data_IF_494180464639
#
_entry.id   IF_494180464639
#
_cell.length_a   1.000
_cell.length_b   1.000
_cell.length_c   1.000
_cell.angle_alpha   90.00
_cell.angle_beta   90.00
_cell.angle_gamma   90.00
#
_symmetry.space_group_name_H-M   'P 1'
#
loop_
_entity.id
_entity.type
_entity.pdbx_description
1 polymer ?
#
# COMPACT_ATOMS: atom_id res chain seq x y z
N UNK A 1 -15.69 -5.92 7.57
CA UNK A 1 -15.71 -6.54 6.42
C UNK A 1 -14.51 -7.80 6.00
N UNK A 2 -14.93 -9.06 6.12
CA UNK A 2 -13.99 -10.16 6.02
C UNK A 2 -13.70 -9.89 4.24
N UNK A 3 -12.73 -11.08 3.65
CA UNK A 3 -12.40 -11.35 2.52
C UNK A 3 -13.45 -11.95 2.33
N UNK A 4 -14.51 -12.79 2.44
CA UNK A 4 -15.31 -13.66 2.19
C UNK A 4 -16.41 -12.56 1.78
N UNK A 5 -16.71 -11.74 2.24
CA UNK A 5 -17.48 -10.35 1.92
C UNK A 5 -17.07 -9.72 -0.08
N UNK A 6 -15.68 -9.33 0.42
CA UNK A 6 -15.55 -9.07 -1.08
C UNK A 6 -15.51 -10.53 -2.23
N UNK A 7 -15.53 -11.73 -1.40
CA UNK A 7 -15.39 -12.53 -2.61
C UNK A 7 -17.08 -12.64 -2.91
N UNK A 8 -17.90 -12.34 -2.05
CA UNK A 8 -19.52 -12.37 -2.53
C UNK A 8 -20.00 -11.22 -3.23
N UNK A 9 -19.19 -10.52 -3.48
CA UNK A 9 -19.47 -9.24 -4.26
C UNK A 9 -18.10 -8.97 -5.25
N UNK A 10 -18.62 -10.18 -6.01
CA UNK A 10 -17.56 -10.02 -7.46
C UNK A 10 -17.30 -8.89 -8.29
N UNK A 11 -18.62 -8.35 -8.52
CA UNK A 11 -19.07 -6.92 -9.10
C UNK A 11 -18.41 -6.06 -8.44
N UNK A 12 -18.27 -5.63 -6.90
CA UNK A 12 -17.73 -4.48 -6.43
C UNK A 12 -16.46 -4.60 -6.30
N UNK A 13 -15.73 -5.71 -6.76
CA UNK A 13 -14.36 -5.80 -6.62
C UNK A 13 -13.40 -4.83 -7.65
N UNK A 14 -12.42 -4.49 -7.15
CA UNK A 14 -11.44 -3.52 -7.89
C UNK A 14 -11.22 -3.90 -9.34
N UNK A 15 -11.48 -3.47 -10.10
CA UNK A 15 -10.89 -3.47 -11.72
C UNK A 15 -9.52 -3.41 -11.84
N UNK A 16 -8.72 -3.60 -10.91
CA UNK A 16 -7.77 -3.10 -11.35
C UNK A 16 -6.59 -3.26 -12.58
N UNK A 17 -7.42 -4.21 -13.15
CA UNK A 17 -6.91 -5.01 -14.70
C UNK A 17 -6.76 -3.51 -15.66
N UNK A 18 -8.29 -2.18 -15.31
CA UNK A 18 -8.48 -1.42 -16.21
C UNK A 18 -7.75 0.06 -15.78
N UNK A 19 -6.99 -0.24 -14.65
CA UNK A 19 -6.28 1.10 -14.36
C UNK A 19 -4.59 1.24 -15.71
N UNK A 20 -5.07 2.35 -16.57
CA UNK A 20 -4.21 2.90 -17.10
C UNK A 20 -2.59 3.01 -16.87
N UNK A 21 -2.18 3.35 -15.90
CA UNK A 21 -0.16 3.29 -15.38
C UNK A 21 -0.05 1.82 -14.64
N UNK A 22 0.98 1.71 -13.97
CA UNK A 22 1.67 1.16 -13.17
C UNK A 22 0.73 1.27 -11.68
N UNK A 23 0.73 1.02 -10.69
CA UNK A 23 0.31 0.60 -9.58
C UNK A 23 1.33 0.07 -8.45
N UNK A 24 1.40 0.66 -7.71
CA UNK A 24 2.46 0.30 -6.38
C UNK A 24 0.93 0.71 -4.98
N UNK A 25 1.30 -0.75 -4.38
CA UNK A 25 0.43 -1.16 -3.06
C UNK A 25 1.35 -1.24 -1.65
N UNK A 26 1.25 -0.85 -0.99
CA UNK A 26 1.86 -0.67 0.67
C UNK A 26 0.99 -1.46 0.98
N UNK A 27 1.50 -2.77 2.34
CA UNK A 27 0.51 -2.86 2.96
C UNK A 27 1.42 -3.50 4.38
N UNK A 28 0.61 -3.77 5.42
CA UNK A 28 1.58 -4.16 6.29
C UNK A 28 0.57 -5.59 6.79
N UNK A 29 1.46 -6.23 7.31
CA UNK A 29 1.33 -7.67 7.31
C UNK A 29 0.01 -7.54 8.71
N UNK A 30 0.89 -6.68 9.60
CA UNK A 30 -0.71 -6.87 11.15
C UNK A 30 -1.49 -5.73 10.64
N UNK A 31 -1.44 -5.91 10.23
CA UNK A 31 -2.62 -4.26 9.92
C UNK A 31 -4.07 -5.17 10.38
N UNK A 32 -4.82 -4.06 11.36
CA UNK A 32 -5.58 -4.88 12.40
C UNK A 32 -7.08 -4.22 11.92
N UNK A 33 -6.79 -3.05 10.79
CA UNK A 33 -8.15 -2.52 10.16
C UNK A 33 -8.25 -3.59 9.20
N UNK A 34 -7.75 -3.69 8.31
CA UNK A 34 -7.99 -4.50 6.86
C UNK A 34 -7.17 -5.40 6.53
N UNK A 35 -7.74 -6.60 6.06
CA UNK A 35 -6.20 -7.38 5.11
C UNK A 35 -5.64 -6.95 4.36
N UNK A 36 -4.99 -6.13 4.46
CA UNK A 36 -4.62 -5.09 3.48
C UNK A 36 -3.61 -5.78 2.56
N UNK A 37 -2.47 -6.95 3.13
CA UNK A 37 -1.52 -7.27 2.03
C UNK A 37 -1.89 -8.55 1.14
N UNK A 38 -3.24 -9.60 1.99
CA UNK A 38 -3.42 -10.47 1.20
C UNK A 38 -4.39 -9.40 0.28
N UNK A 39 -5.34 -8.57 0.20
CA UNK A 39 -6.01 -7.70 -1.24
C UNK A 39 -5.46 -7.35 -1.18
N UNK A 40 -3.77 -6.81 -1.28
CA UNK A 40 -2.82 -6.12 -2.26
C UNK A 40 -2.57 -7.68 -3.15
N UNK A 41 -2.17 -8.60 -2.50
CA UNK A 41 -1.75 -9.50 -3.34
C UNK A 41 -3.05 -10.27 -4.34
N UNK A 42 -4.03 -10.12 -3.73
CA UNK A 42 -5.20 -10.64 -5.09
C UNK A 42 -5.29 -9.65 -6.36
N UNK A 43 -5.19 -7.93 -6.01
CA UNK A 43 -5.12 -7.18 -6.63
C UNK A 43 -3.95 -7.69 -7.96
N UNK A 44 -2.91 -7.65 -7.45
CA UNK A 44 -2.02 -8.18 -8.08
C UNK A 44 -2.07 -9.32 -8.89
N UNK A 45 -2.52 -10.33 -8.55
CA UNK A 45 -2.76 -11.59 -9.45
C UNK A 45 -3.49 -11.33 -10.38
N UNK A 46 -4.57 -10.77 -10.25
CA UNK A 46 -5.66 -10.14 -10.53
C UNK A 46 -5.80 -9.42 -12.19
N UNK A 47 -4.50 -8.44 -11.94
CA UNK A 47 -3.78 -7.66 -12.62
C UNK A 47 -3.06 -8.61 -13.84
N UNK A 48 -2.46 -9.49 -13.19
CA UNK A 48 -1.26 -10.43 -13.89
C UNK A 48 -2.00 -11.35 -15.00
N UNK A 49 -3.20 -11.67 -14.35
CA UNK A 49 -4.71 -12.52 -14.78
C UNK A 49 -5.05 -12.18 -16.10
N UNK A 50 -5.43 -11.20 -16.08
CA UNK A 50 -6.34 -10.09 -17.03
C UNK A 50 -5.46 -9.06 -17.72
N UNK A 51 -4.57 -9.57 -17.40
CA UNK A 51 -3.21 -8.58 -18.69
C UNK A 51 -3.29 -6.85 -18.30
N UNK A 52 -3.56 -7.14 -17.16
CA UNK A 52 -3.50 -5.29 -16.48
C UNK A 52 -2.07 -4.59 -16.61
N UNK A 53 -2.28 -3.35 -16.05
CA UNK A 53 -0.61 -2.73 -15.66
C UNK A 53 0.28 -3.46 -14.45
N UNK A 54 1.14 -3.56 -14.66
CA UNK A 54 2.25 -3.79 -13.55
C UNK A 54 1.78 -3.23 -12.16
N UNK A 55 1.62 -4.62 -11.24
CA UNK A 55 1.35 -4.07 -9.93
C UNK A 55 2.79 -4.72 -9.02
N UNK A 56 3.16 -3.63 -8.24
CA UNK A 56 4.41 -3.68 -7.39
C UNK A 56 3.58 -3.80 -5.87
N UNK A 57 3.57 -4.54 -4.97
CA UNK A 57 3.47 -4.49 -3.91
C UNK A 57 4.57 -5.04 -2.75
N UNK A 58 4.55 -3.60 -1.84
CA UNK A 58 5.63 -3.29 -0.64
C UNK A 58 4.41 -3.74 0.70
N UNK A 59 5.16 -5.31 1.22
CA UNK A 59 4.54 -5.67 1.95
C UNK A 59 5.75 -5.55 3.11
N UNK A 60 4.99 -5.31 4.85
CA UNK A 60 5.84 -5.00 5.57
C UNK A 60 5.62 -5.95 6.65
N UNK A 61 6.58 -7.17 7.15
CA UNK A 61 5.38 -7.96 8.15
C UNK A 61 5.40 -7.88 9.37
N UNK A 62 6.13 -6.81 9.83
CA UNK A 62 5.99 -6.51 11.56
C UNK A 62 4.86 -4.67 11.21
N UNK A 63 4.51 -4.33 10.47
CA UNK A 63 3.79 -3.04 9.95
C UNK A 63 1.93 -3.98 9.76
N UNK A 64 1.51 -2.47 10.19
CA UNK A 64 0.05 -2.68 10.31
C UNK A 64 -0.61 -1.79 9.51
N UNK A 65 -1.84 -0.66 9.71
CA UNK A 65 -2.23 -0.04 8.58
C UNK A 65 -1.33 1.28 8.67
N UNK A 66 -0.67 1.53 9.50
CA UNK A 66 -0.11 3.17 9.54
C UNK A 66 1.38 2.96 8.76
N UNK A 67 1.27 1.98 7.86
CA UNK A 67 2.87 1.72 6.92
C UNK A 67 2.80 2.62 6.08
N UNK A 68 2.21 3.24 5.21
CA UNK A 68 2.48 4.18 4.08
C UNK A 68 2.64 6.20 4.97
N UNK A 69 3.32 6.57 4.16
CA UNK A 69 3.52 8.09 4.60
C UNK A 69 5.20 8.35 4.61
N UNK A 70 4.85 9.66 5.03
CA UNK A 70 6.16 9.88 5.37
C UNK A 70 6.64 9.67 6.61
N UNK A 71 7.89 9.59 6.82
CA UNK A 71 8.48 8.49 8.16
C UNK A 71 8.10 9.88 9.95
N UNK A 72 8.52 9.82 10.62
CA UNK A 72 8.35 10.60 11.42
C UNK A 72 9.69 10.31 13.08
N UNK A 73 9.93 11.85 13.36
CA UNK A 73 10.79 11.54 14.56
C UNK A 73 9.85 10.61 15.98
N UNK A 74 10.99 9.63 15.93
CA UNK A 74 10.58 9.32 16.94
C UNK A 74 10.35 10.18 18.27
N UNK A 75 10.75 11.22 18.67
CA UNK A 75 11.06 12.46 19.29
C UNK A 75 9.44 13.17 19.51
N UNK A 76 8.52 12.82 17.92
CA UNK A 76 7.24 13.16 17.79
C UNK A 76 6.41 12.83 18.91
N UNK A 77 5.73 13.90 19.40
CA UNK A 77 4.54 13.62 20.95
C UNK A 77 3.72 12.72 20.01
N UNK A 78 3.23 12.53 18.75
CA UNK A 78 2.03 11.68 18.30
C UNK A 78 2.92 10.82 17.67
N UNK A 79 4.12 10.40 17.88
CA UNK A 79 4.75 8.90 17.56
C UNK A 79 4.27 7.54 17.46
N UNK A 80 3.30 7.43 18.42
CA UNK A 80 2.92 6.29 19.14
C UNK A 80 1.44 6.19 18.27
N UNK A 81 0.90 6.85 17.94
CA UNK A 81 -0.31 6.48 17.36
C UNK A 81 0.22 6.13 15.83
N UNK A 82 1.04 6.04 15.28
CA UNK A 82 1.87 4.63 14.38
C UNK A 82 1.06 3.52 14.56
N UNK A 83 0.74 3.17 16.06
CA UNK A 83 0.72 2.03 16.17
C UNK A 83 -0.92 1.68 16.37
N UNK A 84 -1.88 2.39 16.60
CA UNK A 84 -3.19 2.63 15.77
C UNK A 84 -3.02 1.33 14.66
N UNK A 85 -4.40 0.27 14.94
CA UNK A 85 -5.10 -0.45 13.85
C UNK A 85 -3.92 -2.02 13.68
N UNK A 86 -2.57 -1.80 14.42
CA UNK A 86 -1.97 -2.83 13.83
C UNK A 86 -0.19 -2.15 14.05
N UNK A 87 0.47 -3.53 14.45
CA UNK A 87 2.21 -3.09 14.53
C UNK A 87 2.43 -2.81 15.64
N UNK A 88 3.88 -2.07 15.15
CA UNK A 88 4.06 -1.05 16.58
C UNK A 88 4.38 0.15 15.48
N UNK A 89 4.73 1.26 16.46
CA UNK A 89 5.03 2.54 16.48
C UNK A 89 6.28 3.11 15.32
N UNK A 90 7.26 1.62 15.80
CA UNK A 90 8.82 1.48 15.56
C UNK A 90 8.50 0.61 14.55
N UNK A 91 8.20 -0.12 13.75
CA UNK A 91 8.12 -1.03 12.84
C UNK A 91 7.10 -0.23 11.78
N UNK A 92 6.04 0.59 12.25
CA UNK A 92 5.39 1.58 11.46
C UNK A 92 6.27 2.59 10.54
N UNK A 93 7.03 2.68 11.50
CA UNK A 93 7.77 4.25 10.91
C UNK A 93 9.25 3.43 10.13
N UNK A 94 9.63 2.24 10.53
CA UNK A 94 10.60 1.81 9.90
C UNK A 94 10.29 1.26 8.29
N UNK A 95 9.15 0.63 8.51
CA UNK A 95 8.56 0.44 6.86
C UNK A 95 8.19 1.98 6.00
N UNK A 96 7.93 3.15 6.77
CA UNK A 96 7.54 4.30 6.47
C UNK A 96 9.27 4.85 5.43
N UNK A 97 10.07 4.84 6.42
CA UNK A 97 11.63 4.76 5.71
C UNK A 97 11.85 4.23 4.77
N UNK A 98 11.46 3.04 4.76
CA UNK A 98 11.61 2.08 3.85
C UNK A 98 11.04 2.43 2.13
N UNK A 99 9.71 3.00 2.62
CA UNK A 99 8.71 2.77 1.41
C UNK A 99 8.57 4.18 0.75
N UNK A 100 8.73 5.47 1.96
CA UNK A 100 8.70 6.73 1.78
C UNK A 100 9.45 7.00 0.54
N UNK A 101 10.57 6.92 0.02
CA UNK A 101 11.58 7.15 -0.71
C UNK A 101 11.21 6.55 -1.98
N UNK A 102 10.55 5.30 -2.03
CA UNK A 102 10.39 4.58 -3.29
C UNK A 102 8.77 5.13 -3.71
N UNK A 103 8.16 5.34 -2.90
CA UNK A 103 6.76 6.31 -3.07
C UNK A 103 7.25 7.57 -3.98
N UNK A 104 8.20 8.18 -3.73
CA UNK A 104 8.40 9.14 -4.23
C UNK A 104 9.05 9.11 -5.64
N UNK A 105 10.03 8.01 -5.48
CA UNK A 105 10.39 7.83 -6.76
C UNK A 105 9.40 7.34 -8.23
N UNK A 106 8.31 6.89 -7.36
CA UNK A 106 6.91 5.73 -8.21
C UNK A 106 6.33 7.18 -8.85
N UNK A 107 5.98 8.28 -8.16
CA UNK A 107 5.79 9.42 -8.44
C UNK A 107 5.91 10.11 -9.33
N UNK A 108 7.58 9.87 -8.88
CA UNK A 108 8.05 11.36 -10.07
C UNK A 108 8.20 10.52 -11.22
N UNK A 109 8.24 8.97 -11.17
CA UNK A 109 8.48 7.94 -12.90
C UNK A 109 7.75 8.47 -13.34
N UNK A 110 6.21 8.28 -12.70
CA UNK A 110 5.06 8.04 -13.82
C UNK A 110 4.35 9.24 -13.78
N UNK A 111 4.52 10.09 -12.84
CA UNK A 111 3.47 11.54 -13.08
C UNK A 111 4.68 13.01 -13.51
N UNK A 112 5.69 12.93 -12.18
CA UNK A 112 6.43 13.96 -12.55
C UNK A 112 7.03 14.12 -14.12
N UNK A 113 7.58 13.02 -14.69
CA UNK A 113 7.64 12.98 -16.27
C UNK A 113 6.55 13.90 -17.22
N UNK A 114 5.20 13.71 -16.57
CA UNK A 114 4.31 14.50 -17.25
C UNK A 114 4.48 15.96 -17.25
N UNK A 115 4.96 16.10 -15.85
CA UNK A 115 4.71 17.35 -15.19
C UNK A 115 6.33 17.73 -15.95
N UNK A 116 7.19 17.91 -16.03
CA UNK A 116 8.19 17.80 -16.75
C UNK A 116 8.25 18.29 -18.23
N UNK A 117 7.33 17.75 -18.96
CA UNK A 117 6.85 17.82 -20.51
C UNK A 117 6.47 19.73 -20.90
N UNK A 118 5.89 19.94 -19.23
CA UNK A 118 5.16 21.32 -19.41
C UNK A 118 6.04 22.16 -19.20
#
# INVERSE_FOLDING_TARGET
QSLAGLDGHADAAIAVEKVAGPVLLICGEQDQLWPSCPMARQLEARSRERGGPPVEVLAYAGAGHAVAGAPREETDENFEELASMGGSAVANNEARKDNWPKTLAFLRQHLGAGEAAH
#
